data_IF_275556019655
#
_entry.id   IF_275556019655
#
_cell.length_a   1.000
_cell.length_b   1.000
_cell.length_c   1.000
_cell.angle_alpha   90.00
_cell.angle_beta   90.00
_cell.angle_gamma   90.00
#
_symmetry.space_group_name_H-M   'P 1'
#
loop_
_entity.id
_entity.type
_entity.pdbx_description
1 polymer ?
#
# COMPACT_ATOMS: atom_id res chain seq x y z
N UNK A 1 59.51 -12.35 -64.34
CA UNK A 1 58.53 -11.42 -63.66
C UNK A 1 57.34 -11.24 -64.02
N UNK A 2 56.13 -11.82 -64.29
CA UNK A 2 54.99 -11.31 -64.71
C UNK A 2 53.62 -12.38 -63.33
N UNK A 3 53.28 -12.07 -61.97
CA UNK A 3 52.67 -12.69 -61.46
C UNK A 3 51.11 -12.01 -62.17
N UNK A 4 50.50 -12.95 -62.82
CA UNK A 4 49.31 -12.72 -63.13
C UNK A 4 48.28 -13.27 -62.17
N UNK A 5 47.68 -12.17 -61.41
CA UNK A 5 46.76 -12.65 -60.28
C UNK A 5 45.54 -12.89 -60.96
N UNK A 6 44.84 -14.49 -60.89
CA UNK A 6 43.83 -14.72 -61.01
C UNK A 6 42.75 -14.51 -60.28
N UNK A 7 42.19 -13.40 -60.47
CA UNK A 7 40.76 -13.01 -60.37
C UNK A 7 39.50 -14.19 -60.28
N UNK A 8 39.42 -14.44 -59.35
CA UNK A 8 37.93 -15.68 -58.79
C UNK A 8 36.72 -14.62 -59.42
N UNK A 9 36.11 -15.16 -60.85
CA UNK A 9 34.97 -14.82 -61.07
C UNK A 9 33.80 -15.15 -60.05
N UNK A 10 32.84 -14.26 -59.27
CA UNK A 10 31.97 -14.62 -57.98
C UNK A 10 31.03 -14.72 -59.28
N UNK A 11 30.58 -16.18 -59.48
CA UNK A 11 29.43 -16.41 -60.38
C UNK A 11 27.99 -16.16 -60.46
N UNK A 12 27.97 -15.16 -61.22
CA UNK A 12 26.44 -14.62 -61.79
C UNK A 12 25.06 -14.91 -60.88
N UNK A 13 25.13 -16.54 -60.28
CA UNK A 13 24.08 -16.78 -59.95
C UNK A 13 24.09 -16.32 -58.54
N UNK A 14 25.02 -16.15 -57.67
CA UNK A 14 25.40 -15.80 -56.64
C UNK A 14 24.78 -14.34 -56.01
N UNK A 15 25.09 -13.46 -57.23
CA UNK A 15 24.38 -12.05 -57.23
C UNK A 15 23.39 -11.89 -57.55
N UNK A 16 22.07 -12.92 -58.21
CA UNK A 16 21.11 -13.12 -58.45
C UNK A 16 20.06 -14.18 -57.01
N UNK A 17 20.83 -14.72 -55.97
CA UNK A 17 20.23 -15.02 -54.82
C UNK A 17 20.69 -14.19 -53.75
N UNK A 18 21.50 -12.95 -53.65
CA UNK A 18 22.24 -12.08 -52.75
C UNK A 18 20.99 -10.93 -53.30
N UNK A 19 20.46 -11.11 -54.37
CA UNK A 19 19.53 -9.97 -54.57
C UNK A 19 18.16 -10.44 -53.79
N UNK A 20 17.66 -12.00 -54.61
CA UNK A 20 16.26 -11.79 -53.85
C UNK A 20 16.11 -11.81 -52.80
N UNK A 21 17.67 -12.66 -51.48
CA UNK A 21 17.81 -12.42 -49.84
C UNK A 21 17.96 -10.79 -49.73
N UNK A 22 18.35 -10.18 -50.16
CA UNK A 22 18.48 -8.32 -50.10
C UNK A 22 16.86 -8.06 -50.14
N UNK A 23 16.11 -8.39 -51.35
CA UNK A 23 14.76 -8.22 -51.35
C UNK A 23 13.60 -8.47 -50.22
N UNK A 24 13.86 -9.89 -49.78
CA UNK A 24 13.19 -10.35 -48.55
C UNK A 24 13.65 -9.99 -47.47
N UNK A 25 14.41 -9.86 -47.20
CA UNK A 25 15.27 -9.15 -45.88
C UNK A 25 14.88 -7.72 -45.70
N UNK A 26 14.00 -6.87 -46.96
CA UNK A 26 13.64 -5.60 -46.62
C UNK A 26 11.93 -5.37 -47.07
N UNK A 27 11.38 -6.55 -47.44
CA UNK A 27 10.27 -6.73 -46.95
C UNK A 27 9.69 -6.93 -45.74
N UNK A 28 10.75 -8.12 -44.89
CA UNK A 28 10.65 -8.33 -43.61
C UNK A 28 10.53 -7.29 -42.97
N UNK A 29 11.59 -6.23 -43.09
CA UNK A 29 11.95 -5.05 -42.59
C UNK A 29 10.92 -4.24 -42.42
N UNK A 30 10.30 -4.18 -43.63
CA UNK A 30 9.16 -2.88 -44.24
C UNK A 30 8.02 -3.62 -43.07
N UNK A 31 7.64 -4.75 -43.40
CA UNK A 31 6.48 -5.65 -42.44
C UNK A 31 6.55 -5.41 -40.60
N UNK A 32 7.86 -5.31 -40.43
CA UNK A 32 7.98 -5.46 -39.18
C UNK A 32 7.87 -4.05 -38.86
N UNK A 33 7.98 -3.08 -39.52
CA UNK A 33 8.13 -1.88 -39.25
C UNK A 33 6.51 -1.36 -39.01
N UNK A 34 5.96 -1.52 -40.28
CA UNK A 34 4.10 -1.86 -40.40
C UNK A 34 3.91 -1.81 -39.25
N UNK A 35 3.61 -3.72 -38.82
CA UNK A 35 3.02 -3.95 -37.44
C UNK A 35 3.37 -3.13 -36.01
N UNK A 36 4.87 -2.53 -36.11
CA UNK A 36 4.87 -1.56 -34.91
C UNK A 36 4.42 -0.24 -34.90
N UNK A 37 4.07 -0.26 -36.23
CA UNK A 37 3.16 1.15 -36.31
C UNK A 37 2.08 0.72 -35.71
N UNK A 38 1.30 -0.12 -36.92
CA UNK A 38 -0.24 -0.53 -36.68
C UNK A 38 -0.45 -1.02 -34.67
N UNK A 39 0.34 -1.82 -34.35
CA UNK A 39 0.38 -1.49 -32.67
C UNK A 39 0.30 -0.38 -32.06
N UNK A 40 1.53 0.04 -32.45
CA UNK A 40 1.11 1.78 -31.70
C UNK A 40 0.30 2.44 -31.86
N UNK A 41 -0.20 2.54 -32.97
CA UNK A 41 -1.78 2.76 -33.04
C UNK A 41 -2.55 2.61 -32.14
N UNK A 42 -2.76 0.96 -32.06
CA UNK A 42 -4.06 0.54 -31.54
C UNK A 42 -3.25 0.69 -29.76
N UNK A 43 -1.81 0.63 -29.23
CA UNK A 43 -1.54 1.22 -28.13
C UNK A 43 -2.26 2.81 -27.39
N UNK A 44 -2.16 3.74 -28.76
CA UNK A 44 -2.95 5.17 -28.38
C UNK A 44 -4.34 4.94 -28.54
N UNK A 45 -4.56 4.25 -29.40
CA UNK A 45 -6.43 3.82 -28.87
C UNK A 45 -6.87 3.27 -27.12
N UNK A 46 -6.25 2.46 -26.67
CA UNK A 46 -6.28 2.02 -25.35
C UNK A 46 -6.60 3.71 -24.56
N UNK A 47 -4.57 4.36 -25.02
CA UNK A 47 -5.10 5.71 -24.11
C UNK A 47 -6.65 6.49 -24.29
N UNK A 48 -6.76 6.72 -25.58
CA UNK A 48 -7.91 7.40 -25.82
C UNK A 48 -9.31 6.86 -25.31
N UNK A 49 -9.30 4.94 -25.17
CA UNK A 49 -10.33 4.58 -24.56
C UNK A 49 -10.37 5.00 -22.68
N UNK A 50 -9.48 5.05 -22.38
CA UNK A 50 -9.26 4.94 -20.59
C UNK A 50 -9.72 6.47 -20.69
N UNK A 51 -8.91 7.43 -21.65
CA UNK A 51 -10.03 9.23 -21.31
C UNK A 51 -11.08 9.48 -21.59
N UNK A 52 -11.74 8.10 -22.65
CA UNK A 52 -13.43 8.35 -22.54
C UNK A 52 -13.95 7.64 -21.47
N UNK A 53 -13.68 6.99 -20.69
CA UNK A 53 -14.25 6.05 -19.72
C UNK A 53 -14.34 7.00 -18.52
N UNK A 54 -13.54 8.45 -18.68
CA UNK A 54 -13.07 9.39 -17.70
C UNK A 54 -12.27 8.82 -16.80
N UNK A 55 -11.76 8.49 -16.89
CA UNK A 55 -10.28 7.43 -15.67
C UNK A 55 -9.37 8.18 -15.53
N UNK A 56 -8.07 8.27 -14.78
CA UNK A 56 -7.10 9.10 -14.87
C UNK A 56 -6.34 8.51 -15.67
N UNK A 57 -5.33 9.51 -16.75
CA UNK A 57 -4.42 9.34 -16.89
C UNK A 57 -3.08 9.41 -17.04
N UNK A 58 -2.85 10.49 -16.06
CA UNK A 58 -2.21 11.39 -15.51
C UNK A 58 -1.62 11.11 -13.98
N UNK A 59 -0.24 11.46 -13.34
CA UNK A 59 -0.49 11.66 -11.87
C UNK A 59 -1.50 12.66 -11.46
N UNK A 60 -1.65 14.27 -11.80
CA UNK A 60 -2.86 15.06 -11.24
C UNK A 60 -3.84 14.79 -11.70
N UNK A 61 -4.51 13.66 -12.28
CA UNK A 61 -5.74 12.93 -12.40
C UNK A 61 -6.25 12.15 -11.61
N UNK A 62 -5.06 11.40 -11.08
CA UNK A 62 -4.65 10.35 -9.54
C UNK A 62 -5.21 11.24 -8.53
N UNK A 63 -4.14 12.27 -7.92
CA UNK A 63 -4.32 13.06 -7.13
C UNK A 63 -5.28 13.76 -6.82
N UNK A 64 -6.75 14.16 -8.11
CA UNK A 64 -7.39 14.54 -8.41
C UNK A 64 -8.60 13.72 -7.56
N UNK A 65 -8.44 12.72 -7.93
CA UNK A 65 -9.50 11.64 -7.07
C UNK A 65 -9.47 11.10 -5.66
N UNK A 66 -8.85 11.70 -5.12
CA UNK A 66 -8.39 12.02 -3.62
C UNK A 66 -8.42 12.55 -2.88
N UNK A 67 -9.34 14.15 -3.62
CA UNK A 67 -9.28 15.25 -2.94
C UNK A 67 -10.74 14.70 -1.96
N UNK A 68 -10.62 14.90 -0.54
CA UNK A 68 -11.16 15.37 0.36
C UNK A 68 -11.66 17.26 -0.26
N UNK A 69 -12.67 17.26 -0.50
CA UNK A 69 -12.92 19.08 -0.87
C UNK A 69 -12.72 19.50 -0.12
N UNK A 70 -11.77 20.02 0.41
CA UNK A 70 -11.98 21.64 1.35
C UNK A 70 -11.02 22.70 1.07
N UNK A 71 -11.40 24.09 1.45
CA UNK A 71 -10.83 25.28 1.40
C UNK A 71 -9.26 25.99 1.62
N UNK A 72 -8.81 27.32 1.46
CA UNK A 72 -7.88 28.04 1.16
C UNK A 72 -7.32 27.83 2.45
N UNK A 73 -7.56 26.89 3.43
CA UNK A 73 -6.87 27.02 4.83
C UNK A 73 -5.78 26.61 5.00
N UNK A 74 -4.89 26.43 6.21
CA UNK A 74 -3.83 25.81 6.66
C UNK A 74 -4.03 24.42 5.82
N UNK A 75 -2.99 24.00 5.24
CA UNK A 75 -3.00 22.65 4.79
C UNK A 75 -1.68 21.70 5.54
N UNK A 76 -2.04 20.67 6.05
CA UNK A 76 -1.25 19.91 6.75
C UNK A 76 0.22 19.50 6.11
N UNK A 77 0.46 19.72 4.80
CA UNK A 77 1.40 19.74 3.72
C UNK A 77 2.98 19.92 4.60
N UNK A 78 2.67 21.30 4.82
CA UNK A 78 3.88 21.79 5.31
C UNK A 78 4.74 20.98 6.28
N UNK A 79 4.01 20.98 7.62
CA UNK A 79 4.34 20.10 8.37
C UNK A 79 4.92 18.88 8.32
N UNK A 80 4.63 18.21 7.12
CA UNK A 80 4.90 16.88 6.52
C UNK A 80 6.08 16.80 6.39
N UNK A 81 6.43 17.78 5.10
CA UNK A 81 7.83 17.89 4.52
C UNK A 81 8.42 18.14 5.66
N UNK A 82 8.05 19.40 6.22
CA UNK A 82 9.67 20.05 7.49
C UNK A 82 10.01 18.50 8.78
N UNK A 83 8.59 17.78 8.92
CA UNK A 83 9.28 16.72 9.27
C UNK A 83 9.53 15.75 8.85
N UNK A 84 9.83 15.45 7.48
CA UNK A 84 10.32 14.23 6.94
C UNK A 84 12.07 14.91 6.41
N UNK A 85 12.12 16.29 6.12
CA UNK A 85 13.35 16.49 6.31
C UNK A 85 14.22 17.11 7.69
N UNK A 86 13.59 16.79 8.82
CA UNK A 86 13.82 16.98 10.01
C UNK A 86 14.62 15.83 10.60
N UNK A 87 14.33 14.66 9.69
CA UNK A 87 15.05 13.17 9.75
C UNK A 87 16.29 13.22 9.05
N UNK A 88 17.51 13.32 10.18
CA UNK A 88 18.54 13.01 9.57
C UNK A 88 18.76 11.41 8.82
N UNK A 89 20.11 11.14 8.32
CA UNK A 89 19.96 9.46 8.15
C UNK A 89 20.14 9.22 9.34
N UNK A 90 19.12 8.88 10.08
CA UNK A 90 19.00 7.86 11.23
C UNK A 90 19.64 6.71 10.76
N UNK A 91 20.14 5.68 11.86
CA UNK A 91 20.62 4.63 11.80
C UNK A 91 19.30 3.46 11.63
N UNK A 92 18.09 3.96 10.05
CA UNK A 92 17.26 2.49 10.42
C UNK A 92 17.35 1.49 11.02
N UNK A 93 18.21 0.96 10.77
CA UNK A 93 18.60 -0.90 11.05
C UNK A 93 18.27 -0.70 12.51
N UNK A 94 19.55 0.30 13.36
CA UNK A 94 19.27 0.38 14.51
C UNK A 94 18.28 0.73 15.59
N UNK A 95 17.46 1.51 14.88
CA UNK A 95 16.13 2.05 14.91
C UNK A 95 14.99 0.42 15.28
N UNK A 96 15.24 0.21 13.80
CA UNK A 96 14.18 -1.08 13.71
C UNK A 96 14.34 -1.87 15.07
N UNK A 97 16.05 -2.10 15.13
CA UNK A 97 15.93 -3.59 16.65
C UNK A 97 15.46 -2.92 17.93
N UNK A 98 15.89 -1.44 17.95
CA UNK A 98 15.57 -0.95 19.20
C UNK A 98 14.01 -1.19 19.40
N UNK A 99 13.14 -0.59 18.48
CA UNK A 99 11.78 -0.47 18.50
C UNK A 99 11.06 -2.20 18.52
N UNK A 100 12.15 -3.42 18.04
CA UNK A 100 11.53 -4.65 17.50
C UNK A 100 11.55 -5.34 19.53
N UNK A 101 12.98 -5.00 20.03
CA UNK A 101 13.58 -5.35 21.53
C UNK A 101 12.00 -5.04 22.64
N UNK A 102 11.89 -3.44 22.24
CA UNK A 102 11.48 -2.93 23.26
C UNK A 102 9.91 -3.31 22.96
N UNK A 103 9.19 -3.47 22.01
CA UNK A 103 7.80 -3.86 21.78
C UNK A 103 8.00 -5.44 22.51
N UNK A 104 8.90 -6.26 22.32
CA UNK A 104 8.88 -7.99 22.70
C UNK A 104 9.04 -7.54 24.22
N UNK A 105 9.86 -6.86 24.37
CA UNK A 105 9.99 -6.51 26.18
C UNK A 105 8.39 -6.48 26.69
N UNK A 106 7.95 -5.10 25.92
CA UNK A 106 6.43 -4.51 26.57
C UNK A 106 4.88 -6.13 25.86
N UNK A 107 5.47 -7.18 25.25
CA UNK A 107 4.76 -8.37 25.34
C UNK A 107 5.23 -8.95 26.54
N UNK A 108 6.13 -9.27 26.95
CA UNK A 108 6.74 -10.81 27.56
C UNK A 108 6.59 -9.97 28.99
N UNK A 109 7.15 -8.24 29.52
CA UNK A 109 7.72 -8.11 30.80
C UNK A 109 6.57 -7.20 31.34
N UNK A 110 6.63 -6.86 32.62
CA UNK A 110 6.30 -5.77 33.49
C UNK A 110 7.36 -4.52 33.33
N UNK A 111 6.85 -3.21 33.49
CA UNK A 111 7.10 -2.10 32.97
C UNK A 111 8.93 -2.08 33.68
N UNK A 112 8.78 -2.34 34.78
CA UNK A 112 9.97 -2.13 36.05
C UNK A 112 11.01 -3.07 35.50
N UNK A 113 10.70 -4.11 35.18
CA UNK A 113 12.29 -5.32 34.35
C UNK A 113 12.54 -4.65 33.25
N UNK A 114 11.93 -4.02 32.76
CA UNK A 114 12.61 -3.46 31.12
C UNK A 114 14.39 -3.17 31.67
N UNK A 115 15.15 -3.41 30.34
CA UNK A 115 16.94 -3.29 30.41
C UNK A 115 16.73 -1.91 30.51
N UNK A 116 17.57 -1.31 30.99
CA UNK A 116 17.93 0.29 32.06
C UNK A 116 18.42 0.78 30.04
N UNK A 117 19.24 0.00 29.91
CA UNK A 117 19.92 0.49 28.53
C UNK A 117 18.87 0.82 27.36
N UNK A 118 17.86 -0.16 26.97
CA UNK A 118 17.43 -0.10 26.20
C UNK A 118 16.12 1.29 26.39
N UNK A 119 15.16 0.97 27.80
CA UNK A 119 14.86 2.69 28.30
C UNK A 119 15.69 3.35 28.18
N UNK A 120 17.01 3.75 28.17
CA UNK A 120 17.19 4.90 28.07
C UNK A 120 17.78 4.98 26.44
N UNK A 121 18.08 4.38 25.59
CA UNK A 121 18.04 4.45 24.06
C UNK A 121 16.74 4.66 23.44
N UNK A 122 15.32 4.31 24.02
CA UNK A 122 14.52 4.58 23.61
C UNK A 122 14.27 6.28 23.82
N UNK A 123 14.36 6.55 25.20
CA UNK A 123 14.14 8.12 25.42
C UNK A 123 15.10 9.53 25.24
N UNK A 124 16.35 8.66 24.41
CA UNK A 124 17.27 9.53 23.61
C UNK A 124 16.63 9.74 22.65
N UNK A 125 16.22 9.06 21.59
CA UNK A 125 15.67 8.86 20.37
C UNK A 125 14.18 9.26 20.11
N UNK A 126 13.55 9.65 21.54
CA UNK A 126 12.39 10.21 21.46
C UNK A 126 12.33 11.95 21.94
N UNK A 127 13.71 11.94 23.02
CA UNK A 127 13.74 13.28 22.63
C UNK A 127 14.51 14.20 21.51
N UNK A 128 15.92 13.58 20.79
CA UNK A 128 15.91 14.04 19.83
C UNK A 128 14.78 14.33 18.64
N UNK A 129 13.51 13.11 18.68
CA UNK A 129 12.27 13.53 17.76
C UNK A 129 11.34 14.29 18.64
N UNK A 130 11.38 15.23 19.38
CA UNK A 130 10.64 15.72 19.96
C UNK A 130 9.88 16.98 18.98
N UNK A 131 10.93 17.54 18.26
CA UNK A 131 10.48 18.90 17.30
C UNK A 131 9.77 18.08 16.43
N UNK A 132 10.02 16.84 15.75
CA UNK A 132 9.39 16.07 14.95
C UNK A 132 7.59 15.81 15.04
N UNK A 133 7.31 15.56 16.33
CA UNK A 133 6.43 14.82 17.01
C UNK A 133 5.65 16.05 17.24
N UNK A 134 5.82 17.36 17.29
CA UNK A 134 5.30 18.38 17.36
C UNK A 134 4.73 19.13 15.96
N UNK A 135 5.26 18.87 15.13
CA UNK A 135 4.91 18.82 13.64
C UNK A 135 4.06 17.96 13.39
N UNK A 136 3.88 16.92 13.74
CA UNK A 136 3.03 15.46 13.46
C UNK A 136 1.77 15.63 13.95
N UNK A 137 1.71 16.19 15.24
CA UNK A 137 0.73 16.58 16.37
C UNK A 137 -0.20 17.68 15.44
N UNK A 138 0.44 19.07 15.36
CA UNK A 138 -0.34 20.02 14.40
C UNK A 138 -1.06 19.34 13.19
N UNK A 139 -0.06 18.79 12.27
CA UNK A 139 -0.62 17.90 11.22
C UNK A 139 -1.32 17.63 11.01
N UNK A 140 -2.02 16.69 12.84
CA UNK A 140 -3.19 15.74 12.44
C UNK A 140 -4.18 16.40 12.73
N UNK A 141 -3.98 17.90 13.14
CA UNK A 141 -5.10 18.46 13.67
C UNK A 141 -5.64 18.79 12.25
N UNK A 142 -5.06 19.13 11.30
CA UNK A 142 -5.07 19.76 10.31
C UNK A 142 -5.40 19.08 8.84
N UNK A 143 -6.60 19.02 8.09
CA UNK A 143 -7.17 18.90 6.40
C UNK A 143 -5.38 18.86 6.14
N UNK A 144 -5.68 17.77 5.23
CA UNK A 144 -4.24 17.61 3.83
C UNK A 144 -4.91 17.52 2.67
N UNK A 145 -4.65 18.90 1.72
CA UNK A 145 -5.04 19.05 0.55
C UNK A 145 -4.05 18.28 -0.59
N UNK A 146 -3.23 18.47 -0.48
CA UNK A 146 -2.36 17.73 -1.69
C UNK A 146 -0.84 17.33 -0.90
N UNK A 147 -0.21 16.05 -0.98
CA UNK A 147 0.98 16.12 -0.39
C UNK A 147 1.44 14.20 -1.50
N UNK A 148 2.79 15.19 -2.13
CA UNK A 148 2.75 14.10 -3.11
C UNK A 148 4.62 13.77 -2.24
N UNK A 149 4.83 12.32 -2.24
CA UNK A 149 5.49 11.11 -1.95
C UNK A 149 6.99 11.02 -2.62
N UNK A 150 6.57 11.48 -3.53
CA UNK A 150 7.68 11.81 -4.75
C UNK A 150 8.32 11.07 -6.03
N UNK A 151 6.55 9.93 -5.81
CA UNK A 151 6.68 9.35 -7.08
C UNK A 151 6.51 9.49 -8.16
N UNK A 152 5.76 11.16 -8.82
CA UNK A 152 6.30 11.54 -9.67
C UNK A 152 7.35 12.10 -10.48
N UNK A 153 8.45 12.07 -9.76
CA UNK A 153 9.76 12.18 -9.94
C UNK A 153 10.53 10.66 -10.02
N UNK A 154 9.48 9.61 -9.74
CA UNK A 154 10.01 8.23 -10.14
C UNK A 154 10.08 7.88 -8.56
N UNK A 155 9.78 6.47 -8.69
CA UNK A 155 10.13 5.78 -7.70
C UNK A 155 11.49 5.63 -6.95
N UNK A 156 12.84 5.81 -7.04
CA UNK A 156 13.95 5.98 -6.94
C UNK A 156 13.91 7.21 -6.06
N UNK A 157 13.25 9.01 -6.40
CA UNK A 157 13.32 9.70 -5.88
C UNK A 157 12.12 9.83 -4.65
N UNK A 158 11.19 8.94 -4.69
CA UNK A 158 10.25 8.89 -3.72
C UNK A 158 11.06 7.53 -2.00
N UNK A 159 11.94 7.39 -2.82
CA UNK A 159 12.67 5.99 -1.74
C UNK A 159 12.77 7.04 -0.70
N UNK A 160 13.61 8.05 -0.63
CA UNK A 160 13.80 8.98 0.47
C UNK A 160 12.89 9.29 1.32
N UNK A 161 12.05 9.78 0.67
CA UNK A 161 10.89 10.38 1.53
C UNK A 161 10.41 8.75 2.05
N UNK A 162 9.98 8.01 1.51
CA UNK A 162 9.38 6.45 2.02
C UNK A 162 10.53 5.79 3.11
N UNK A 163 11.59 6.32 3.11
CA UNK A 163 12.51 5.84 4.63
C UNK A 163 12.31 6.74 5.35
N UNK A 164 11.94 8.06 5.26
CA UNK A 164 11.98 9.40 5.82
C UNK A 164 10.50 8.93 7.12
N UNK A 165 9.22 8.43 6.19
CA UNK A 165 8.27 7.88 6.68
C UNK A 165 8.48 6.96 7.68
N UNK A 166 9.55 6.16 7.35
CA UNK A 166 9.60 4.68 8.17
C UNK A 166 9.75 5.24 9.32
N UNK A 167 11.15 5.67 9.54
CA UNK A 167 12.12 6.13 10.24
C UNK A 167 10.67 6.75 11.71
N UNK A 168 10.28 8.13 10.91
CA UNK A 168 9.13 8.81 11.86
C UNK A 168 8.14 7.55 12.61
N UNK A 169 7.44 6.69 11.42
CA UNK A 169 6.41 5.72 12.19
C UNK A 169 7.13 4.95 13.37
N UNK A 170 8.03 4.39 13.21
CA UNK A 170 8.85 4.12 14.85
C UNK A 170 9.65 4.65 15.66
N UNK A 171 9.36 5.77 15.20
CA UNK A 171 9.53 7.00 16.62
C UNK A 171 7.93 7.37 17.28
N UNK A 172 7.25 7.45 16.14
CA UNK A 172 5.70 7.22 17.25
C UNK A 172 5.57 6.17 17.59
N UNK A 173 5.73 5.25 17.08
CA UNK A 173 4.96 3.97 17.92
C UNK A 173 5.70 3.47 19.09
N UNK A 174 7.28 4.22 18.86
CA UNK A 174 8.23 4.19 20.12
C UNK A 174 7.31 5.15 21.47
N UNK A 175 6.99 6.26 20.76
CA UNK A 175 6.28 7.41 21.60
C UNK A 175 5.29 6.59 22.01
N UNK A 176 4.21 6.14 21.62
CA UNK A 176 3.26 5.47 21.89
C UNK A 176 3.38 4.27 23.17
N UNK A 177 4.10 3.69 22.81
CA UNK A 177 4.89 2.63 23.92
C UNK A 177 5.48 2.99 25.04
N UNK A 178 6.08 4.20 25.19
CA UNK A 178 6.54 4.59 26.06
C UNK A 178 5.56 5.77 26.88
N UNK A 179 4.44 6.03 26.44
CA UNK A 179 3.61 6.74 27.00
C UNK A 179 2.26 5.89 27.70
N UNK A 180 2.28 4.50 27.08
CA UNK A 180 1.45 3.40 28.07
C UNK A 180 2.32 3.01 29.11
N UNK A 181 3.12 2.90 29.19
CA UNK A 181 4.32 2.73 30.02
C UNK A 181 4.17 3.64 31.05
N UNK A 182 4.19 5.14 31.02
CA UNK A 182 4.31 5.95 32.00
C UNK A 182 2.70 6.08 32.49
N UNK A 183 1.40 5.21 32.23
CA UNK A 183 0.20 5.66 32.69
C UNK A 183 -0.50 6.46 31.59
N UNK A 184 0.21 7.11 30.64
CA UNK A 184 -0.38 8.98 30.16
C UNK A 184 -1.12 8.10 28.76
N UNK A 185 -2.04 7.42 29.17
CA UNK A 185 -3.24 6.76 28.57
C UNK A 185 -3.65 7.88 26.98
N UNK A 186 -4.14 8.81 27.65
CA UNK A 186 -4.87 9.63 26.81
C UNK A 186 -3.63 10.13 25.63
N UNK A 187 -2.87 10.06 26.20
CA UNK A 187 -1.54 10.68 25.24
C UNK A 187 -0.63 10.23 24.13
N UNK A 188 -1.12 8.66 24.85
CA UNK A 188 -0.79 7.13 23.40
C UNK A 188 -2.17 7.22 23.04
N UNK A 189 -3.10 7.63 23.08
CA UNK A 189 -4.40 7.83 21.88
C UNK A 189 -4.12 8.96 21.05
N UNK A 190 -3.70 10.09 21.47
CA UNK A 190 -3.73 10.87 20.83
C UNK A 190 -2.12 10.90 19.88
N UNK A 191 -1.30 10.23 20.37
CA UNK A 191 0.12 9.95 19.87
C UNK A 191 -0.32 8.60 18.35
N UNK A 192 -1.16 7.61 18.61
CA UNK A 192 -1.51 7.11 17.75
C UNK A 192 -2.57 7.80 16.79
N UNK A 193 -3.62 8.57 17.49
CA UNK A 193 -4.32 9.47 15.94
C UNK A 193 -3.23 10.34 15.22
N UNK A 194 -1.90 11.03 15.42
CA UNK A 194 -0.81 11.35 14.92
C UNK A 194 -0.62 10.38 13.55
N UNK A 195 0.01 9.03 14.19
CA UNK A 195 0.01 8.14 13.81
C UNK A 195 -0.75 7.53 12.65
N UNK A 196 -1.75 7.10 12.90
CA UNK A 196 -3.16 7.36 12.09
C UNK A 196 -2.97 8.19 10.94
N UNK A 197 -3.00 9.58 11.41
CA UNK A 197 -3.43 10.57 10.60
C UNK A 197 -2.39 11.04 9.23
N UNK A 198 -1.14 10.21 10.05
CA UNK A 198 0.04 10.25 9.04
C UNK A 198 0.22 9.33 7.71
N UNK A 199 -1.19 8.49 8.06
CA UNK A 199 -0.74 7.65 6.57
C UNK A 199 -1.38 8.50 5.76
N UNK A 200 -2.27 9.96 5.95
CA UNK A 200 -2.81 10.23 4.71
C UNK A 200 -1.42 10.64 3.49
N UNK A 201 -0.25 10.40 3.80
CA UNK A 201 0.58 10.95 3.17
C UNK A 201 0.52 10.17 1.95
N UNK A 202 0.31 8.85 1.92
CA UNK A 202 0.53 8.09 0.63
C UNK A 202 -0.98 7.68 -0.15
N UNK A 203 -1.48 8.42 0.61
CA UNK A 203 -2.96 8.42 -0.48
C UNK A 203 -3.26 9.51 -1.97
N UNK A 204 -1.98 10.13 -2.06
CA UNK A 204 -2.31 11.30 -3.39
C UNK A 204 -1.40 10.16 -4.52
N UNK A 205 -0.64 8.98 -4.40
CA UNK A 205 -0.21 8.24 -5.68
C UNK A 205 0.07 6.67 -5.24
N UNK A 206 -1.42 6.30 -4.49
CA UNK A 206 -1.12 4.96 -4.36
C UNK A 206 -0.80 4.02 -4.94
N UNK A 207 0.66 4.13 -5.90
CA UNK A 207 1.06 3.18 -6.94
C UNK A 207 1.09 1.37 -5.53
N UNK A 208 1.14 0.99 -6.24
CA UNK A 208 1.04 -0.71 -5.66
C UNK A 208 2.51 -0.61 -4.16
N UNK A 209 3.59 0.33 -4.80
CA UNK A 209 4.64 -0.11 -3.67
C UNK A 209 4.24 0.63 -2.44
N UNK A 210 4.13 1.97 -2.91
CA UNK A 210 3.18 3.08 -2.31
C UNK A 210 2.86 2.14 -1.13
N UNK A 211 1.37 1.83 -1.85
CA UNK A 211 0.54 1.03 -0.81
C UNK A 211 1.07 -0.01 0.16
N UNK A 212 1.81 -0.54 -0.37
CA UNK A 212 2.71 -2.23 0.28
C UNK A 212 3.07 -1.27 1.62
N UNK A 213 4.13 -0.19 1.32
CA UNK A 213 4.28 0.68 2.63
C UNK A 213 3.45 0.97 3.52
N UNK A 214 2.59 1.70 3.26
CA UNK A 214 1.20 2.09 4.14
C UNK A 214 0.60 0.88 4.28
N UNK A 215 0.31 -0.48 4.19
CA UNK A 215 0.06 -1.42 4.60
C UNK A 215 0.65 -1.92 5.76
N UNK A 216 1.84 -1.94 5.89
CA UNK A 216 3.00 -2.19 6.92
C UNK A 216 2.75 -1.03 7.89
N UNK A 217 2.53 0.14 7.63
CA UNK A 217 2.17 1.29 9.17
C UNK A 217 0.97 1.11 9.47
N UNK A 218 -0.18 0.46 9.01
CA UNK A 218 -1.23 0.66 9.12
C UNK A 218 -1.11 -0.69 10.32
N UNK A 219 -0.78 -1.52 9.79
CA UNK A 219 -0.67 -3.12 10.28
C UNK A 219 0.13 -2.56 11.64
N UNK A 220 1.24 -2.17 11.70
CA UNK A 220 1.99 -1.86 12.78
C UNK A 220 1.29 -0.86 13.99
N UNK A 221 0.19 0.15 13.30
CA UNK A 221 -0.48 1.25 14.49
C UNK A 221 -1.58 0.61 15.37
N UNK A 222 -2.28 -0.71 13.96
CA UNK A 222 -3.05 -1.91 14.55
C UNK A 222 -2.22 -2.09 15.74
N UNK A 223 -1.06 -2.99 15.68
CA UNK A 223 -1.08 -3.51 17.28
C UNK A 223 -0.34 -2.46 18.02
N UNK A 224 -0.13 -0.92 17.59
CA UNK A 224 -0.34 -0.19 19.20
C UNK A 224 -1.64 -0.09 19.82
N UNK A 225 -2.50 0.13 18.78
CA UNK A 225 -4.05 0.46 18.87
C UNK A 225 -3.92 -0.91 20.00
N UNK A 226 -3.64 -1.99 20.17
CA UNK A 226 -4.01 -3.52 20.44
C UNK A 226 -3.19 -2.92 22.04
N UNK A 227 -2.02 -2.62 22.15
CA UNK A 227 -1.09 -2.69 22.85
C UNK A 227 -1.89 -1.20 24.26
N UNK A 228 -2.48 -0.36 23.36
CA UNK A 228 -2.79 0.49 24.41
C UNK A 228 -4.56 0.16 25.00
N UNK A 229 -5.02 -0.84 24.24
CA UNK A 229 -6.25 -1.58 24.96
C UNK A 229 -5.78 -2.75 25.90
N UNK A 230 -4.91 -3.12 25.48
CA UNK A 230 -4.06 -4.49 26.88
C UNK A 230 -4.16 -3.89 28.07
N UNK A 231 -2.67 -2.69 27.89
CA UNK A 231 -1.78 -1.95 29.28
C UNK A 231 -2.66 -0.61 29.49
N UNK A 232 -3.43 0.20 28.73
CA UNK A 232 -3.96 1.57 29.27
C UNK A 232 -5.64 1.20 29.52
N UNK A 233 -6.17 2.70 30.14
CA UNK A 233 -7.43 2.74 30.01
C UNK A 233 -8.22 3.89 29.52
N UNK A 234 -7.98 4.10 28.52
CA UNK A 234 -8.06 5.36 27.13
C UNK A 234 -9.51 5.27 27.78
N UNK A 235 -10.18 7.23 27.67
CA UNK A 235 -11.62 7.24 27.79
C UNK A 235 -12.30 6.85 26.66
N UNK A 236 -13.38 6.56 27.37
CA UNK A 236 -14.75 6.80 26.30
C UNK A 236 -14.64 7.92 24.64
N UNK A 237 -13.52 8.93 25.18
CA UNK A 237 -13.75 10.01 24.19
C UNK A 237 -12.34 9.86 23.52
N UNK A 238 -11.40 9.41 23.74
CA UNK A 238 -10.55 9.19 23.35
C UNK A 238 -10.50 7.80 22.49
N UNK A 239 -11.34 6.58 22.81
CA UNK A 239 -11.68 5.35 22.04
C UNK A 239 -12.57 6.23 20.37
N UNK A 240 -13.51 6.69 21.03
CA UNK A 240 -14.28 7.21 20.00
C UNK A 240 -13.65 7.73 18.60
N UNK A 241 -12.63 8.96 19.14
CA UNK A 241 -12.06 9.84 18.27
C UNK A 241 -10.87 8.30 17.54
N UNK A 242 -10.35 7.18 17.90
CA UNK A 242 -9.85 6.62 17.77
C UNK A 242 -10.37 6.00 16.58
N UNK A 243 -11.79 5.42 16.87
CA UNK A 243 -12.52 4.91 16.08
C UNK A 243 -12.59 5.28 14.89
N UNK A 244 -12.94 6.63 15.10
CA UNK A 244 -13.92 7.60 13.81
C UNK A 244 -12.03 7.84 12.77
N UNK A 245 -10.72 7.56 13.44
CA UNK A 245 -9.48 8.18 12.95
C UNK A 245 -9.65 6.47 11.76
N UNK A 246 -9.28 5.63 12.88
CA UNK A 246 -9.04 4.17 12.20
C UNK A 246 -9.63 3.53 10.65
N UNK A 247 -11.12 4.10 11.11
CA UNK A 247 -12.62 4.27 9.94
C UNK A 247 -12.28 4.62 8.70
N UNK A 248 -11.33 5.84 8.75
CA UNK A 248 -11.07 6.72 7.77
C UNK A 248 -9.51 6.07 7.03
N UNK A 249 -8.83 5.47 7.70
CA UNK A 249 -7.60 5.56 6.66
C UNK A 249 -7.64 4.39 6.14
N UNK A 250 -8.07 3.37 5.68
CA UNK A 250 -8.18 2.97 4.36
C UNK A 250 -9.52 2.85 4.02
N UNK A 251 -9.54 3.60 3.04
CA UNK A 251 -11.61 3.48 2.33
C UNK A 251 -11.76 2.82 1.62
N UNK A 252 -13.00 2.35 1.60
CA UNK A 252 -13.64 0.93 0.66
C UNK A 252 -13.12 0.77 -0.46
N UNK A 253 -12.73 1.31 -1.43
CA UNK A 253 -12.12 1.53 -2.39
C UNK A 253 -10.83 1.88 -3.29
N UNK A 254 -10.11 1.40 -2.05
CA UNK A 254 -8.71 1.57 -2.16
C UNK A 254 -8.12 0.80 -2.76
N UNK A 255 -8.43 -0.66 -3.04
CA UNK A 255 -7.98 -1.10 -4.06
C UNK A 255 -8.01 -1.08 -5.52
N UNK A 256 -9.14 -0.35 -6.13
CA UNK A 256 -9.39 0.29 -7.39
C UNK A 256 -8.12 1.45 -7.16
N UNK A 257 -8.08 2.61 -6.52
CA UNK A 257 -7.17 3.34 -6.50
C UNK A 257 -5.56 2.73 -6.52
N UNK A 258 -5.44 1.78 -5.69
CA UNK A 258 -4.32 1.58 -6.14
C UNK A 258 -4.07 1.13 -7.62
N UNK A 259 -5.10 0.35 -8.12
CA UNK A 259 -4.50 -0.22 -9.66
C UNK A 259 -4.79 0.91 -10.31
N UNK A 260 -5.78 1.85 -10.53
CA UNK A 260 -5.63 3.20 -11.25
C UNK A 260 -4.38 3.83 -11.33
N UNK A 261 -3.65 3.79 -10.17
CA UNK A 261 -2.62 4.85 -9.67
C UNK A 261 -1.26 3.90 -10.40
N UNK A 262 -1.42 2.59 -10.25
CA UNK A 262 -0.01 1.59 -11.11
C UNK A 262 -0.55 2.08 -12.27
N UNK A 263 -1.56 1.67 -13.25
CA UNK A 263 -1.85 2.25 -14.23
C UNK A 263 -1.03 3.38 -14.94
N UNK A 264 -1.42 4.49 -14.29
CA UNK A 264 -0.61 5.73 -14.94
C UNK A 264 0.58 5.81 -14.27
N UNK A 265 1.52 5.19 -13.52
CA UNK A 265 2.50 4.89 -13.31
C UNK A 265 3.21 4.53 -14.63
N UNK A 266 2.83 3.43 -15.01
CA UNK A 266 3.27 2.52 -16.28
C UNK A 266 2.79 3.45 -17.59
N UNK A 267 1.77 3.91 -17.58
CA UNK A 267 1.03 4.95 -18.83
C UNK A 267 2.60 5.97 -19.09
N UNK A 268 3.20 6.36 -17.42
CA UNK A 268 4.40 7.72 -17.32
C UNK A 268 5.64 6.88 -17.84
N UNK A 269 5.66 6.31 -17.15
CA UNK A 269 7.52 4.88 -17.48
C UNK A 269 7.17 4.48 -19.07
N UNK A 270 6.02 4.27 -19.68
CA UNK A 270 5.84 3.94 -20.95
C UNK A 270 5.57 4.92 -21.84
N UNK A 271 5.92 6.14 -21.61
CA UNK A 271 4.89 7.20 -22.67
C UNK A 271 5.84 6.79 -23.90
N UNK A 272 7.07 6.37 -23.92
CA UNK A 272 7.84 6.64 -25.27
C UNK A 272 7.63 5.45 -25.97
N UNK A 273 6.67 4.83 -26.02
CA UNK A 273 5.72 3.49 -26.61
C UNK A 273 4.60 4.22 -27.03
N UNK A 274 3.84 5.00 -26.83
CA UNK A 274 2.74 6.18 -27.23
C UNK A 274 3.10 6.68 -28.14
N UNK A 275 2.36 6.98 -29.29
CA UNK A 275 2.31 7.93 -30.81
C UNK A 275 2.36 9.06 -30.03
N UNK A 276 3.52 9.63 -30.49
CA UNK A 276 3.75 11.91 -30.22
C UNK A 276 2.35 12.07 -30.01
N UNK A 277 1.46 12.52 -31.12
CA UNK A 277 0.55 13.19 -30.89
C UNK A 277 -0.77 12.66 -30.12
N UNK A 278 -0.87 11.28 -29.24
CA UNK A 278 -1.88 10.83 -28.34
C UNK A 278 -1.07 11.10 -26.64
N UNK A 279 -0.07 11.21 -26.75
CA UNK A 279 0.78 11.67 -25.71
C UNK A 279 0.98 13.01 -25.48
N UNK A 280 0.73 13.75 -26.42
CA UNK A 280 0.93 15.71 -26.10
C UNK A 280 -0.27 15.90 -26.22
N UNK A 281 -1.66 15.01 -26.73
CA UNK A 281 -2.96 15.31 -26.60
C UNK A 281 -3.89 15.21 -24.86
N UNK A 282 -3.25 13.90 -24.58
CA UNK A 282 -4.06 12.94 -23.80
C UNK A 282 -3.42 13.37 -22.41
N UNK A 283 -1.67 13.58 -22.18
CA UNK A 283 -1.02 12.96 -21.10
C UNK A 283 -0.18 14.61 -20.95
N UNK A 284 0.08 14.32 -19.16
CA UNK A 284 0.62 16.08 -18.91
C UNK A 284 1.98 16.61 -19.64
N UNK A 285 1.75 17.10 -19.80
CA UNK A 285 2.85 18.47 -20.55
C UNK A 285 3.10 19.47 -19.61
N UNK A 286 4.85 19.80 -19.31
CA UNK A 286 6.37 18.53 -19.78
C UNK A 286 6.03 17.51 -19.10
N UNK A 287 6.37 16.60 -20.05
CA UNK A 287 6.35 14.63 -19.69
C UNK A 287 7.40 15.15 -18.04
N UNK A 288 6.83 14.35 -17.04
CA UNK A 288 7.69 14.39 -15.78
C UNK A 288 8.70 13.61 -16.24
N UNK A 289 10.03 13.96 -15.74
CA UNK A 289 11.09 13.52 -15.06
C UNK A 289 11.12 12.37 -14.55
N UNK A 290 11.41 10.72 -15.35
CA UNK A 290 10.84 9.74 -14.42
C UNK A 290 12.56 8.76 -14.39
N UNK A 291 13.48 8.52 -13.71
CA UNK A 291 14.46 7.63 -14.02
C UNK A 291 13.84 6.32 -14.90
N UNK A 292 13.10 5.80 -14.21
CA UNK A 292 12.34 4.18 -14.76
C UNK A 292 11.70 4.52 -16.20
N UNK A 293 11.87 5.33 -16.92
CA UNK A 293 11.15 5.39 -18.32
C UNK A 293 11.67 4.77 -19.09
N UNK A 294 11.08 3.81 -19.85
CA UNK A 294 11.43 2.45 -20.92
C UNK A 294 12.32 2.98 -21.75
N UNK A 295 13.80 2.72 -22.40
CA UNK A 295 14.62 2.93 -22.90
C UNK A 295 13.82 2.24 -24.33
N UNK A 296 13.44 2.98 -25.62
CA UNK A 296 13.19 1.92 -26.90
C UNK A 296 14.52 1.33 -27.39
N UNK A 297 14.07 0.00 -27.64
CA UNK A 297 15.13 -0.74 -28.19
C UNK A 297 15.76 0.04 -29.82
N UNK A 298 16.87 -0.43 -30.21
CA UNK A 298 17.36 -0.20 -31.46
C UNK A 298 16.59 -0.88 -32.64
N UNK A 299 15.83 -2.29 -32.12
CA UNK A 299 15.23 -2.82 -33.03
C UNK A 299 13.94 -2.81 -33.08
N UNK A 300 13.64 -2.72 -34.79
CA UNK A 300 12.04 -2.52 -34.87
C UNK A 300 11.42 -3.76 -34.66
N UNK A 301 11.75 -4.96 -34.52
CA UNK A 301 11.15 -6.22 -33.62
C UNK A 301 11.13 -5.82 -31.94
N UNK A 302 11.96 -5.55 -31.31
CA UNK A 302 11.96 -5.26 -29.81
C UNK A 302 11.02 -4.13 -29.73
N UNK A 303 11.01 -2.84 -30.76
CA UNK A 303 10.20 -2.10 -30.50
C UNK A 303 8.56 -2.70 -30.36
N UNK A 304 8.22 -3.32 -31.21
CA UNK A 304 6.98 -3.70 -31.61
C UNK A 304 6.60 -5.02 -30.24
N UNK A 305 7.34 -5.53 -30.30
CA UNK A 305 7.71 -6.65 -28.48
C UNK A 305 6.91 -5.74 -27.65
N UNK A 306 7.73 -4.84 -27.37
CA UNK A 306 7.47 -3.64 -26.18
C UNK A 306 5.88 -3.16 -26.31
N UNK A 307 5.37 -2.73 -27.47
CA UNK A 307 4.03 -2.18 -27.56
C UNK A 307 3.09 -3.51 -27.13
N UNK A 308 3.57 -4.40 -27.86
CA UNK A 308 2.07 -5.59 -27.65
C UNK A 308 2.16 -5.53 -25.79
N UNK A 309 3.39 -5.88 -25.48
CA UNK A 309 3.09 -6.23 -23.97
C UNK A 309 2.85 -4.90 -22.95
N UNK A 310 2.63 -3.41 -23.82
CA UNK A 310 2.19 -3.10 -23.02
C UNK A 310 0.63 -2.63 -23.40
N UNK A 311 0.26 -2.95 -24.15
CA UNK A 311 -1.11 -3.20 -24.40
C UNK A 311 -2.02 -4.42 -24.29
N UNK A 312 -0.86 -5.56 -24.35
CA UNK A 312 -1.63 -6.34 -23.33
C UNK A 312 -1.93 -6.36 -21.41
N UNK A 313 -0.96 -5.42 -20.97
CA UNK A 313 -0.59 -4.78 -19.63
C UNK A 313 -1.59 -4.06 -19.75
N UNK A 314 -2.10 -2.43 -20.14
CA UNK A 314 -3.41 -2.27 -20.30
C UNK A 314 -4.49 -2.57 -20.10
N UNK A 315 -4.59 -3.64 -21.63
CA UNK A 315 -6.05 -4.72 -21.14
C UNK A 315 -6.20 -5.72 -19.59
N UNK A 316 -4.97 -6.16 -19.44
CA UNK A 316 -5.33 -7.01 -18.23
C UNK A 316 -5.45 -5.83 -17.37
N UNK A 317 -5.18 -5.14 -17.20
CA UNK A 317 -5.54 -3.86 -15.69
C UNK A 317 -6.82 -3.51 -16.09
N UNK A 318 -7.42 -3.38 -17.24
CA UNK A 318 -8.78 -2.94 -17.42
C UNK A 318 -9.93 -3.79 -16.53
N UNK A 319 -9.54 -5.21 -16.72
CA UNK A 319 -9.95 -6.05 -15.56
C UNK A 319 -9.68 -6.50 -14.69
N UNK A 320 -8.55 -5.99 -13.83
CA UNK A 320 -8.54 -6.17 -12.27
C UNK A 320 -8.99 -4.54 -11.75
N UNK A 321 -9.29 -3.29 -12.59
CA UNK A 321 -9.71 -1.92 -11.92
C UNK A 321 -11.33 -2.91 -11.82
N UNK A 322 -11.99 -3.18 -12.85
CA UNK A 322 -13.26 -3.65 -13.01
C UNK A 322 -13.46 -4.88 -11.96
N UNK A 323 -12.52 -5.86 -11.71
CA UNK A 323 -12.78 -6.32 -10.59
C UNK A 323 -12.85 -5.82 -9.31
N UNK A 324 -11.73 -4.93 -9.06
CA UNK A 324 -11.55 -4.42 -7.81
C UNK A 324 -12.80 -3.42 -7.24
N UNK A 325 -14.01 -3.09 -8.56
CA UNK A 325 -15.04 -2.04 -7.94
C UNK A 325 -16.13 -3.29 -7.48
N UNK A 326 -15.82 -4.18 -7.38
CA UNK A 326 -16.89 -5.10 -6.81
C UNK A 326 -16.99 -5.31 -5.06
N UNK A 327 -18.26 -5.08 -4.08
CA UNK A 327 -17.99 -5.29 -3.29
C UNK A 327 -17.00 -6.77 -3.05
N UNK A 328 -16.06 -6.86 -1.17
CA UNK A 328 -15.56 -7.82 -0.91
C UNK A 328 -16.94 -8.96 -0.38
N UNK A 329 -16.37 -10.54 -0.49
CA UNK A 329 -15.04 -10.45 -0.92
C UNK A 329 -15.02 -11.27 -2.36
N UNK A 330 -15.44 -10.06 -3.64
CA UNK A 330 -15.51 -10.57 -5.03
C UNK A 330 -14.15 -10.43 -5.58
N UNK A 331 -13.06 -9.04 -5.34
CA UNK A 331 -11.96 -9.17 -5.36
C UNK A 331 -10.95 -10.13 -5.10
N UNK A 332 -11.27 -10.61 -3.90
CA UNK A 332 -9.87 -11.96 -3.06
C UNK A 332 -10.19 -12.51 -4.44
N UNK A 333 -12.06 -13.55 -4.61
CA UNK A 333 -11.86 -14.57 -5.44
C UNK A 333 -11.38 -14.46 -6.53
N UNK A 334 -12.24 -13.37 -7.46
CA UNK A 334 -11.49 -13.31 -8.20
C UNK A 334 -10.08 -13.07 -8.88
N UNK A 335 -9.32 -12.14 -8.06
CA UNK A 335 -7.86 -12.28 -9.01
C UNK A 335 -7.24 -13.30 -8.34
N UNK A 336 -7.13 -13.34 -6.41
CA UNK A 336 -6.09 -13.87 -5.58
C UNK A 336 -6.43 -15.31 -5.86
N UNK A 337 -7.86 -15.85 -5.78
CA UNK A 337 -8.15 -17.43 -5.72
C UNK A 337 -7.99 -17.86 -7.07
N UNK A 338 -8.49 -16.98 -8.12
CA UNK A 338 -8.02 -17.65 -9.71
C UNK A 338 -6.95 -17.48 -9.96
N UNK A 339 -6.08 -17.09 -9.57
CA UNK A 339 -4.38 -16.69 -9.87
C UNK A 339 -3.92 -17.95 -9.49
N UNK A 340 -4.44 -18.38 -8.01
CA UNK A 340 -3.56 -19.26 -7.18
C UNK A 340 -4.21 -20.80 -7.54
N UNK A 341 -5.81 -20.69 -7.69
CA UNK A 341 -5.93 -22.12 -8.59
C UNK A 341 -5.17 -22.40 -10.23
N UNK A 342 -5.31 -21.24 -10.68
CA UNK A 342 -4.36 -21.97 -12.19
C UNK A 342 -3.70 -22.44 -12.37
N UNK A 343 -3.91 -23.50 -13.20
CA UNK A 343 -2.31 -23.81 -13.64
C UNK A 343 -1.42 -23.46 -14.50
N UNK A 344 -1.96 -22.30 -15.35
CA UNK A 344 -1.17 -21.98 -15.86
C UNK A 344 0.18 -20.82 -15.40
N UNK A 345 1.28 -20.42 -15.63
CA UNK A 345 1.88 -19.73 -14.81
C UNK A 345 1.89 -18.23 -14.97
N UNK A 346 1.56 -17.47 -14.15
CA UNK A 346 0.25 -16.23 -14.43
C UNK A 346 1.76 -15.22 -15.30
N UNK A 347 1.11 -14.07 -15.37
CA UNK A 347 1.72 -13.28 -15.90
C UNK A 347 2.63 -12.63 -14.50
N UNK A 348 3.28 -11.74 -14.60
CA UNK A 348 4.29 -10.91 -13.24
C UNK A 348 3.00 -9.77 -13.13
N UNK A 349 2.55 -8.72 -14.18
CA UNK A 349 1.15 -8.44 -13.36
C UNK A 349 0.06 -9.37 -12.78
N UNK A 350 -0.17 -9.83 -13.07
CA UNK A 350 -1.62 -11.09 -12.33
C UNK A 350 -0.66 -11.37 -10.98
N UNK A 351 0.74 -11.92 -10.81
CA UNK A 351 0.57 -12.91 -9.71
C UNK A 351 0.87 -11.10 -8.35
N UNK A 352 1.48 -9.93 -8.97
CA UNK A 352 1.52 -8.48 -8.42
C UNK A 352 0.12 -8.34 -7.91
N UNK A 353 -0.90 -7.91 -8.74
CA UNK A 353 -2.39 -8.30 -8.35
C UNK A 353 -2.89 -8.54 -7.55
N UNK A 354 -2.62 -9.92 -7.55
CA UNK A 354 -3.13 -11.03 -6.74
C UNK A 354 -2.75 -11.12 -5.38
N UNK A 355 -1.39 -10.96 -5.23
CA UNK A 355 -0.41 -10.07 -3.66
C UNK A 355 -1.34 -9.20 -3.30
N UNK A 356 -1.03 -7.99 -3.91
CA UNK A 356 -1.52 -6.81 -3.49
C UNK A 356 -3.38 -6.70 -3.00
N UNK A 357 -3.94 -7.77 -3.62
CA UNK A 357 -5.43 -7.53 -3.20
C UNK A 357 -5.29 -8.46 -1.93
N UNK A 358 -4.69 -9.40 -2.06
CA UNK A 358 -4.33 -10.31 -0.59
C UNK A 358 -3.86 -9.69 0.62
N UNK A 359 -3.39 -8.73 0.60
CA UNK A 359 -2.55 -7.40 1.34
C UNK A 359 -3.38 -6.22 1.28
N UNK A 360 -4.66 -5.84 0.25
CA UNK A 360 -5.70 -5.30 1.03
C UNK A 360 -6.55 -5.51 1.94
N UNK A 361 -6.85 -7.44 1.95
CA UNK A 361 -7.68 -8.00 2.53
C UNK A 361 -7.02 -8.00 4.02
N UNK A 362 -6.08 -8.17 3.59
CA UNK A 362 -5.11 -8.70 5.59
C UNK A 362 -5.07 -7.11 5.59
N UNK A 363 -5.05 -5.89 5.43
CA UNK A 363 -5.18 -4.79 6.08
C UNK A 363 -6.55 -4.54 6.36
N UNK A 364 -7.50 -4.76 5.56
CA UNK A 364 -8.91 -4.48 6.12
C UNK A 364 -9.52 -5.72 7.43
N UNK A 365 -8.84 -6.74 7.24
CA UNK A 365 -9.29 -7.40 8.59
C UNK A 365 -8.51 -6.62 10.06
N UNK A 366 -7.45 -6.34 9.73
CA UNK A 366 -6.42 -5.34 10.75
C UNK A 366 -7.21 -4.15 11.27
N UNK A 367 -7.94 -3.99 10.43
CA UNK A 367 -8.46 -2.60 10.96
C UNK A 367 -9.99 -2.87 11.57
N UNK A 368 -10.92 -3.82 10.66
CA UNK A 368 -11.76 -4.01 11.15
C UNK A 368 -11.80 -4.70 12.22
N UNK A 369 -10.91 -5.48 12.85
CA UNK A 369 -11.06 -6.34 13.80
C UNK A 369 -10.48 -5.55 15.59
N UNK A 370 -9.41 -4.48 14.71
CA UNK A 370 -8.85 -3.05 15.85
C UNK A 370 -9.92 -2.10 16.35
N UNK A 371 -11.36 -2.01 14.91
CA UNK A 371 -12.40 -0.93 14.82
C UNK A 371 -12.98 -1.67 16.00
N UNK A 372 -13.25 -2.87 16.12
CA UNK A 372 -14.28 -3.62 16.98
C UNK A 372 -13.74 -3.65 18.38
N UNK A 373 -12.42 -4.08 18.72
CA UNK A 373 -12.00 -4.28 19.85
C UNK A 373 -11.87 -2.42 20.63
N UNK A 374 -11.80 -1.41 20.04
CA UNK A 374 -11.83 -0.19 20.39
C UNK A 374 -13.25 0.27 20.04
N UNK A 375 -14.52 -0.37 20.07
CA UNK A 375 -16.24 -0.06 19.97
C UNK A 375 -16.25 -1.09 21.30
N UNK A 376 -16.04 -1.68 21.66
CA UNK A 376 -15.93 -2.97 22.83
C UNK A 376 -15.15 -2.43 23.91
N UNK A 377 -14.01 -1.59 24.06
CA UNK A 377 -13.33 -0.95 24.51
C UNK A 377 -14.15 0.28 25.52
N UNK A 378 -14.71 1.15 24.55
CA UNK A 378 -15.60 1.97 24.55
C UNK A 378 -17.08 1.84 25.38
N UNK A 379 -17.79 0.41 24.76
CA UNK A 379 -18.46 0.25 25.87
C UNK A 379 -18.18 -0.33 27.16
N UNK A 380 -17.34 -1.03 26.97
CA UNK A 380 -16.99 -1.37 28.92
C UNK A 380 -17.09 -0.02 28.88
N UNK A 381 -15.97 0.94 29.21
CA UNK A 381 -16.00 2.54 30.02
C UNK A 381 -17.30 3.22 30.18
N UNK A 382 -17.98 3.21 28.70
CA UNK A 382 -19.48 3.75 29.09
C UNK A 382 -20.17 2.70 29.79
N UNK A 383 -20.39 1.52 30.04
CA UNK A 383 -21.42 1.08 30.92
C UNK A 383 -20.82 1.05 32.67
N UNK A 384 -19.89 1.01 32.82
CA UNK A 384 -18.87 1.29 34.12
C UNK A 384 -19.34 -0.77 34.58
N UNK A 385 -19.93 -1.46 34.38
CA UNK A 385 -20.24 -2.74 34.96
C UNK A 385 -19.28 -3.71 34.70
N UNK A 386 -18.23 -3.28 33.89
CA UNK A 386 -17.22 -4.17 33.22
C UNK A 386 -17.68 -5.46 32.35
N UNK A 387 -19.16 -5.42 32.09
CA UNK A 387 -19.31 -6.93 31.32
C UNK A 387 -18.89 -6.01 29.80
N UNK A 388 -18.53 -7.56 29.12
CA UNK A 388 -18.64 -7.75 27.69
C UNK A 388 -20.07 -7.66 27.09
N UNK A 389 -20.28 -6.81 26.11
CA UNK A 389 -21.20 -7.39 24.84
C UNK A 389 -21.07 -9.01 24.08
N UNK A 390 -22.65 -9.27 24.64
CA UNK A 390 -22.87 -10.22 24.01
C UNK A 390 -22.70 -11.07 22.56
N UNK A 391 -23.22 -9.67 22.11
CA UNK A 391 -22.91 -10.06 20.66
C UNK A 391 -22.49 -8.50 19.98
N UNK A 392 -21.81 -8.66 19.06
CA UNK A 392 -21.31 -7.46 18.03
C UNK A 392 -22.10 -6.50 17.90
N UNK A 393 -23.61 -6.76 17.90
CA UNK A 393 -24.74 -5.96 17.31
C UNK A 393 -24.90 -4.74 18.06
N UNK A 394 -24.62 -5.15 19.86
CA UNK A 394 -24.77 -4.96 21.04
C UNK A 394 -23.90 -2.88 20.69
N UNK A 395 -22.92 -3.05 20.19
CA UNK A 395 -22.06 -1.85 19.64
C UNK A 395 -22.45 -0.95 18.60
N UNK A 396 -23.68 -1.13 17.94
CA UNK A 396 -24.28 -0.57 16.99
C UNK A 396 -25.55 0.69 18.19
N UNK A 397 -25.63 1.83 17.53
CA UNK A 397 -25.12 2.61 16.43
C UNK A 397 -23.86 2.93 17.33
N UNK A 398 -24.01 2.82 18.59
CA UNK A 398 -23.61 4.33 19.73
C UNK A 398 -21.68 4.16 19.51
N UNK A 399 -21.32 2.96 19.52
CA UNK A 399 -20.08 2.78 19.28
C UNK A 399 -19.73 2.64 17.63
N UNK A 400 -19.87 2.34 17.21
CA UNK A 400 -19.57 1.70 15.34
C UNK A 400 -21.09 2.00 14.79
N UNK A 401 -20.81 2.61 13.94
CA UNK A 401 -21.89 2.70 12.40
C UNK A 401 -22.72 1.23 11.93
N UNK A 402 -21.39 0.00 12.00
CA UNK A 402 -22.19 -1.17 11.74
C UNK A 402 -21.13 -1.69 11.65
N UNK A 403 -21.27 -3.24 12.65
CA UNK A 403 -20.29 -4.64 12.32
C UNK A 403 -19.87 -4.31 10.80
N UNK A 404 -18.53 -4.58 10.48
CA UNK A 404 -17.89 -4.52 9.56
C UNK A 404 -18.06 -6.02 8.77
N UNK A 405 -17.72 -6.56 7.60
CA UNK A 405 -17.81 -7.76 7.37
C UNK A 405 -16.71 -7.99 7.04
N UNK A 406 -16.50 -9.57 7.20
CA UNK A 406 -14.99 -10.26 6.88
C UNK A 406 -14.77 -10.18 5.36
N UNK A 407 -13.68 -9.42 5.04
CA UNK A 407 -13.39 -9.38 3.19
C UNK A 407 -12.77 -10.99 2.82
N UNK A 408 -12.92 -11.55 3.31
CA UNK A 408 -12.46 -13.15 2.75
C UNK A 408 -13.57 -14.13 2.58
N UNK A 409 -14.37 -13.84 3.60
CA UNK A 409 -15.64 -14.71 3.62
C UNK A 409 -17.67 -13.72 3.34
N UNK A 410 -17.37 -12.70 3.13
CA UNK A 410 -18.48 -11.87 2.99
C UNK A 410 -19.67 -11.55 4.62
N UNK A 411 -18.71 -12.49 5.46
CA UNK A 411 -19.27 -12.67 6.45
C UNK A 411 -19.49 -11.91 7.90
N UNK A 412 -20.14 -11.90 9.03
CA UNK A 412 -19.48 -10.84 10.10
C UNK A 412 -18.54 -11.70 11.14
N UNK A 413 -17.30 -10.34 11.23
CA UNK A 413 -16.02 -11.30 11.80
C UNK A 413 -16.58 -11.82 13.11
N UNK A 414 -15.75 -12.71 13.52
CA UNK A 414 -16.03 -14.13 14.46
C UNK A 414 -15.72 -13.09 16.01
N UNK A 415 -16.47 -13.33 16.83
CA UNK A 415 -16.44 -12.97 18.10
C UNK A 415 -16.76 -13.91 18.95
N UNK A 416 -15.17 -14.08 19.85
CA UNK A 416 -15.38 -14.96 21.39
C UNK A 416 -14.94 -14.36 22.59
N UNK A 417 -15.40 -14.20 23.62
CA UNK A 417 -15.12 -13.86 24.77
C UNK A 417 -15.64 -14.45 26.10
N UNK A 418 -14.61 -14.23 27.11
CA UNK A 418 -14.33 -15.00 28.65
C UNK A 418 -14.32 -13.86 29.71
N UNK A 419 -14.14 -14.54 30.86
CA UNK A 419 -14.50 -13.74 31.84
C UNK A 419 -13.05 -12.71 31.58
N UNK A 420 -12.05 -12.82 31.27
CA UNK A 420 -10.98 -12.48 31.24
C UNK A 420 -10.14 -12.18 30.09
N UNK A 421 -10.60 -12.33 29.27
CA UNK A 421 -10.35 -12.22 27.85
C UNK A 421 -11.55 -11.82 26.50
N UNK A 422 -11.45 -11.01 25.69
CA UNK A 422 -12.01 -11.30 23.85
C UNK A 422 -11.15 -11.41 22.68
N UNK A 423 -11.69 -11.80 21.80
CA UNK A 423 -11.37 -12.17 20.48
C UNK A 423 -11.93 -11.95 19.24
N UNK A 424 -11.47 -10.90 18.40
CA UNK A 424 -12.23 -11.14 17.03
C UNK A 424 -11.39 -11.00 15.98
N UNK A 425 -12.18 -12.04 15.27
CA UNK A 425 -11.03 -12.36 14.03
C UNK A 425 -11.89 -12.70 12.46
N UNK A 426 -11.05 -12.82 11.64
CA UNK A 426 -11.48 -13.28 9.99
C UNK A 426 -10.35 -15.10 10.30
N UNK A 427 -11.53 -15.33 9.38
CA UNK A 427 -11.63 -17.44 9.29
C UNK A 427 -9.96 -16.73 8.03
N UNK A 428 -9.40 -15.78 7.52
CA UNK A 428 -8.76 -15.68 6.20
C UNK A 428 -8.53 -16.28 5.26
N UNK A 429 -7.71 -16.92 4.48
CA UNK A 429 -7.35 -17.35 3.57
C UNK A 429 -7.97 -18.36 3.29
N UNK A 430 -8.09 -19.60 4.17
CA UNK A 430 -8.44 -20.58 4.18
C UNK A 430 -9.68 -21.22 4.47
N UNK A 431 -10.54 -19.52 4.73
CA UNK A 431 -12.04 -19.46 5.20
C UNK A 431 -13.17 -20.65 6.21
N UNK A 432 -12.10 -21.07 6.86
CA UNK A 432 -12.42 -21.96 7.81
C UNK A 432 -12.33 -21.46 9.09
N UNK A 433 -13.02 -22.00 10.14
CA UNK A 433 -12.87 -20.92 11.58
C UNK A 433 -11.67 -22.00 12.41
N UNK A 434 -10.73 -21.17 12.50
CA UNK A 434 -9.53 -22.15 13.02
C UNK A 434 -9.07 -22.32 15.12
N UNK A 435 -10.32 -21.85 15.56
CA UNK A 435 -10.94 -21.47 16.51
C UNK A 435 -9.90 -19.90 17.25
N UNK A 436 -9.83 -19.26 16.22
CA UNK A 436 -8.93 -17.89 16.60
C UNK A 436 -7.54 -18.24 17.03
N UNK A 437 -6.78 -18.80 15.77
CA UNK A 437 -5.48 -19.43 15.29
C UNK A 437 -5.03 -17.90 15.09
N UNK A 438 -5.18 -17.01 15.75
CA UNK A 438 -3.98 -15.92 15.16
C UNK A 438 -2.75 -15.50 15.46
N UNK A 439 -2.18 -16.80 16.30
CA UNK A 439 -0.74 -17.01 16.43
C UNK A 439 -0.33 -17.80 15.43
N UNK A 440 1.10 -17.96 14.78
CA UNK A 440 1.25 -19.57 14.56
C UNK A 440 1.74 -20.36 15.33
N UNK A 441 1.38 -21.86 14.96
CA UNK A 441 1.58 -22.52 15.79
C UNK A 441 3.13 -23.40 15.48
N UNK A 442 3.43 -23.55 16.49
CA UNK A 442 5.06 -24.38 16.55
C UNK A 442 5.05 -25.02 15.11
N UNK A 443 6.00 -24.31 14.32
CA UNK A 443 6.05 -25.27 12.83
C UNK A 443 5.57 -24.91 11.90
N UNK A 444 4.60 -23.49 12.03
CA UNK A 444 3.96 -22.71 11.06
C UNK A 444 4.30 -21.38 10.81
N UNK A 445 4.96 -21.15 9.46
CA UNK A 445 5.36 -19.63 9.55
C UNK A 445 4.08 -18.51 9.15
N UNK A 446 2.71 -19.16 9.32
CA UNK A 446 2.12 -17.39 9.08
C UNK A 446 0.42 -18.61 10.50
N UNK A 447 -0.38 -17.78 10.99
CA UNK A 447 -1.04 -17.98 11.70
C UNK A 447 -2.36 -18.61 10.64
N UNK A 448 -3.40 -19.53 11.16
CA UNK A 448 -4.71 -19.71 10.31
C UNK A 448 -5.64 -18.46 10.28
N UNK A 449 -6.05 -17.87 11.60
CA UNK A 449 -7.01 -17.12 11.86
C UNK A 449 -6.32 -15.72 11.73
N UNK A 450 -6.78 -14.61 11.07
CA UNK A 450 -6.36 -13.37 11.49
C UNK A 450 -7.26 -12.24 12.45
N UNK A 451 -6.75 -11.61 13.26
CA UNK A 451 -7.37 -10.78 14.32
C UNK A 451 -6.68 -10.51 15.04
N UNK A 452 -7.12 -10.23 16.21
CA UNK A 452 -6.33 -10.15 17.53
C UNK A 452 -7.34 -10.43 19.04
N UNK A 453 -6.43 -10.28 19.80
CA UNK A 453 -7.36 -10.79 21.76
C UNK A 453 -6.32 -9.92 22.47
N UNK A 454 -7.60 -9.39 23.05
CA UNK A 454 -7.97 -8.47 24.15
C UNK A 454 -7.26 -9.00 25.69
N UNK A 455 -6.81 -8.85 26.71
CA UNK A 455 -6.50 -9.55 27.72
C UNK A 455 -7.38 -8.42 28.66
N UNK A 456 -8.61 -8.66 29.71
CA UNK A 456 -9.32 -7.54 30.23
C UNK A 456 -8.70 -7.32 31.65
N UNK A 457 -8.21 -8.24 32.44
CA UNK A 457 -7.81 -8.55 33.63
C UNK A 457 -6.26 -8.44 34.10
N UNK A 458 -5.44 -8.09 32.99
CA UNK A 458 -4.30 -7.24 33.37
C UNK A 458 -4.09 -5.79 33.97
N UNK A 459 -5.00 -5.83 35.07
CA UNK A 459 -4.86 -5.12 36.28
C UNK A 459 -4.61 -3.65 35.24
N UNK A 460 -6.29 -2.73 35.00
CA UNK A 460 -6.10 -1.75 34.28
C UNK A 460 -5.79 -0.75 35.28
#
# INVERSE_FOLDING_TARGET
MDETVEGKKVSSHWRQILFWLVVAAMMLLAGVILASWVVGMKLGAEIVKISEAGEPLTFPDVARMQVRQHSDGEDAAHYYVEALASIGPANLSNLKRIHSFYRQNMAALPADQFPVDLRESVSQNLTVAKAVFEKLDKAASEPLARFDIGIRNGIKAAGTHMQGANTIVLLMSLRTMDLILQGRDEDAADSLVSLLKLMRIFDSHPTMVVYTIKAQFVGLACEDVRLLLERGSASAESLTKLEETLSAVVPADALEKVFLAERVNQIEIGRNLIPEKIAAEYLQNPAPDIPERIRLPGSFLGRLRLRQKARRYFRDMDQLITVSRRPWPQPFVEIFDKMFKSTDKPGKLIASAAAHTYLAAEVFVALHCTRIAVAIEGFLAGQGSGQLPEALDELVPNYITSVPLDVFTGKQLLYRHDEESYMVYSTSINRLDDGGSIRPKEGEKVPLDRGLQIRTNLTK
#
